data_IF_599137872235
#
_entry.id   IF_599137872235
#
_cell.length_a   1.000
_cell.length_b   1.000
_cell.length_c   1.000
_cell.angle_alpha   90.00
_cell.angle_beta   90.00
_cell.angle_gamma   90.00
#
_symmetry.space_group_name_H-M   'P 1'
#
loop_
_entity.id
_entity.type
_entity.pdbx_description
1 polymer ?
#
# COMPACT_ATOMS: atom_id res chain seq x y z
N UNK A 1 -35.67 42.85 -5.90
CA UNK A 1 -34.75 43.70 -4.85
C UNK A 1 -33.13 42.95 -4.61
N UNK A 2 -32.02 42.82 -5.35
CA UNK A 2 -30.74 42.25 -4.99
C UNK A 2 -29.89 43.36 -4.19
N UNK A 3 -30.25 43.48 -2.41
CA UNK A 3 -29.29 44.41 -1.82
C UNK A 3 -27.94 44.01 -2.19
N UNK A 4 -27.32 44.59 -2.82
CA UNK A 4 -25.80 44.21 -3.37
C UNK A 4 -24.77 43.95 -1.34
N UNK A 5 -24.60 43.08 -0.99
CA UNK A 5 -23.91 42.99 0.18
C UNK A 5 -22.59 44.40 0.04
N UNK A 6 -22.68 44.86 0.60
CA UNK A 6 -21.38 45.88 0.17
C UNK A 6 -20.12 45.48 0.37
N UNK A 7 -19.23 45.81 -0.16
CA UNK A 7 -17.93 44.92 -0.13
C UNK A 7 -17.21 45.26 1.58
N UNK A 8 -17.59 46.25 2.42
CA UNK A 8 -16.89 46.82 3.35
C UNK A 8 -17.72 45.37 4.27
N UNK A 9 -19.38 45.07 3.93
CA UNK A 9 -19.52 44.21 4.90
C UNK A 9 -18.84 42.82 4.70
N UNK A 10 -18.97 42.20 3.54
CA UNK A 10 -18.05 40.99 3.09
C UNK A 10 -16.75 41.10 3.93
N UNK A 11 -16.57 42.25 3.96
CA UNK A 11 -14.72 42.33 4.55
C UNK A 11 -15.41 42.07 5.97
N UNK A 12 -15.67 42.63 6.10
CA UNK A 12 -16.40 42.87 8.08
C UNK A 12 -16.49 41.24 8.31
N UNK A 13 -17.42 40.25 7.78
CA UNK A 13 -17.48 39.28 7.81
C UNK A 13 -16.88 38.15 7.76
N UNK A 14 -15.97 38.66 7.12
CA UNK A 14 -14.23 37.45 6.70
C UNK A 14 -13.41 37.72 7.91
N UNK A 15 -13.82 38.89 8.58
CA UNK A 15 -12.66 39.81 9.29
C UNK A 15 -13.05 38.63 10.86
N UNK A 16 -14.40 38.88 10.85
CA UNK A 16 -14.92 38.29 12.17
C UNK A 16 -14.55 36.35 12.15
N UNK A 17 -15.08 36.17 11.24
CA UNK A 17 -14.27 34.85 11.15
C UNK A 17 -12.94 34.44 11.06
N UNK A 18 -11.79 35.15 10.68
CA UNK A 18 -10.68 34.90 10.94
C UNK A 18 -10.36 34.69 12.46
N UNK A 19 -10.83 35.52 12.83
CA UNK A 19 -10.56 35.95 14.24
C UNK A 19 -11.09 34.55 14.84
N UNK A 20 -12.50 34.63 14.85
CA UNK A 20 -12.92 32.98 15.25
C UNK A 20 -12.12 31.84 15.09
N UNK A 21 -10.98 31.68 13.94
CA UNK A 21 -10.68 30.37 13.66
C UNK A 21 -9.35 31.11 14.45
N UNK A 22 -8.97 31.52 14.66
CA UNK A 22 -7.28 31.94 15.97
C UNK A 22 -7.57 31.50 17.27
N UNK A 23 -8.73 31.55 17.57
CA UNK A 23 -9.40 31.38 18.82
C UNK A 23 -9.65 29.85 19.23
N UNK A 24 -9.28 28.67 17.75
CA UNK A 24 -9.62 27.61 18.12
C UNK A 24 -8.55 27.07 18.70
N UNK A 25 -8.73 26.01 19.95
CA UNK A 25 -7.99 25.14 20.36
C UNK A 25 -7.47 24.22 19.82
N UNK A 26 -6.43 23.37 19.45
CA UNK A 26 -5.99 22.21 18.47
C UNK A 26 -5.69 21.14 19.30
N UNK A 27 -5.96 21.60 20.60
CA UNK A 27 -5.53 20.46 21.26
C UNK A 27 -6.28 20.05 22.62
N UNK A 28 -7.23 21.01 22.33
CA UNK A 28 -8.24 20.39 23.36
C UNK A 28 -9.15 18.81 23.50
N UNK A 29 -8.84 18.12 22.60
CA UNK A 29 -8.61 17.01 22.54
C UNK A 29 -7.62 15.96 22.51
N UNK A 30 -6.70 16.18 22.62
CA UNK A 30 -5.13 15.56 23.30
C UNK A 30 -5.22 15.60 24.83
N UNK A 31 -4.85 13.99 25.57
CA UNK A 31 -5.22 13.74 26.73
C UNK A 31 -4.02 14.86 26.80
N UNK A 32 -3.72 15.03 28.49
CA UNK A 32 -2.40 15.48 28.84
C UNK A 32 -1.14 15.52 29.13
N UNK A 33 -1.53 13.85 28.73
CA UNK A 33 -0.15 13.12 28.93
C UNK A 33 0.59 12.99 27.68
N UNK A 34 -0.36 13.33 26.75
CA UNK A 34 0.75 13.38 25.11
C UNK A 34 0.66 15.08 24.26
N UNK A 35 0.58 14.56 23.29
CA UNK A 35 1.54 15.65 22.26
C UNK A 35 0.25 14.94 21.07
N UNK A 36 -0.10 16.56 20.29
CA UNK A 36 -0.36 16.72 19.02
C UNK A 36 0.88 17.03 17.91
N UNK A 37 1.11 15.51 16.84
CA UNK A 37 1.40 15.82 16.21
C UNK A 37 1.37 16.55 15.26
N UNK A 38 2.74 17.47 15.17
CA UNK A 38 2.28 19.00 14.60
C UNK A 38 3.19 18.95 13.17
N UNK A 39 4.12 18.15 12.86
CA UNK A 39 4.60 18.27 11.52
C UNK A 39 6.14 16.83 11.96
N UNK A 40 6.38 16.32 11.01
CA UNK A 40 7.16 15.44 10.55
C UNK A 40 8.34 16.20 9.52
N UNK A 41 9.82 16.23 10.05
CA UNK A 41 10.42 16.93 9.59
C UNK A 41 11.82 15.54 8.86
N UNK A 42 11.92 15.66 7.53
CA UNK A 42 13.12 14.68 7.38
C UNK A 42 14.26 15.35 6.63
N UNK A 43 15.60 14.83 7.21
CA UNK A 43 16.77 14.94 6.88
C UNK A 43 17.74 14.08 5.88
N UNK A 44 18.04 14.17 4.86
CA UNK A 44 18.69 13.41 3.96
C UNK A 44 20.39 14.03 4.04
N UNK A 45 21.21 13.06 5.01
CA UNK A 45 22.84 14.30 4.73
C UNK A 45 23.02 15.23 5.21
N UNK A 46 22.07 15.63 5.99
CA UNK A 46 21.85 16.89 6.91
C UNK A 46 21.16 18.25 6.15
N UNK A 47 20.57 18.07 4.79
CA UNK A 47 19.33 18.43 4.56
C UNK A 47 17.94 17.82 4.67
N UNK A 48 17.37 19.01 4.75
CA UNK A 48 15.84 18.84 5.16
C UNK A 48 15.29 18.73 3.42
N UNK A 49 14.20 17.42 3.36
CA UNK A 49 13.70 16.68 2.30
C UNK A 49 12.15 16.82 2.29
N UNK A 50 11.67 16.98 1.13
CA UNK A 50 10.26 17.13 1.37
C UNK A 50 9.75 16.02 0.14
N UNK A 51 10.61 15.24 -0.31
CA UNK A 51 10.15 14.43 -1.61
C UNK A 51 9.00 13.42 -1.11
N UNK A 52 8.32 13.07 -1.94
CA UNK A 52 7.20 12.28 -1.54
C UNK A 52 8.11 10.56 -1.68
N UNK A 53 8.30 10.73 -2.54
CA UNK A 53 9.51 8.98 -2.51
C UNK A 53 9.98 8.90 -0.72
N UNK A 54 10.66 9.50 -0.60
CA UNK A 54 10.76 9.25 1.06
C UNK A 54 9.93 9.32 2.06
N UNK A 55 9.03 10.91 1.64
CA UNK A 55 7.97 11.09 2.94
C UNK A 55 6.83 10.01 3.21
N UNK A 56 6.65 8.99 1.77
CA UNK A 56 5.71 7.81 2.23
C UNK A 56 5.79 6.73 3.13
N UNK A 57 7.36 6.64 3.63
CA UNK A 57 7.41 5.76 4.80
C UNK A 57 7.30 6.34 6.05
N UNK A 58 6.75 6.83 5.87
CA UNK A 58 6.27 7.85 7.67
C UNK A 58 5.06 7.61 7.87
N UNK A 59 5.10 6.57 8.88
CA UNK A 59 3.86 5.91 9.06
C UNK A 59 2.84 7.00 9.65
N UNK A 60 3.21 7.96 10.45
CA UNK A 60 2.15 8.89 11.07
C UNK A 60 2.40 10.13 10.68
N UNK A 61 1.31 10.70 10.32
CA UNK A 61 1.07 11.74 9.25
C UNK A 61 0.82 12.51 10.34
N UNK A 62 0.95 14.23 10.40
CA UNK A 62 0.73 15.00 11.53
C UNK A 62 -1.05 15.39 10.20
N UNK A 63 -2.54 16.07 11.09
CA UNK A 63 -3.44 16.69 10.40
C UNK A 63 -3.17 17.36 9.69
N UNK A 64 -3.82 17.47 8.58
CA UNK A 64 -4.16 18.56 7.37
C UNK A 64 -3.81 19.79 7.70
N UNK A 65 -2.82 20.46 6.83
CA UNK A 65 -2.69 22.13 7.11
C UNK A 65 -3.15 22.91 6.55
N UNK A 66 -3.86 23.92 6.01
CA UNK A 66 -4.32 25.06 5.19
C UNK A 66 -4.26 26.31 5.79
N UNK A 67 -2.63 27.08 4.95
CA UNK A 67 -2.28 28.41 5.60
C UNK A 67 -2.06 28.19 6.72
N UNK A 68 -1.37 26.97 7.18
CA UNK A 68 -0.72 27.07 8.92
C UNK A 68 -1.74 26.85 9.92
N UNK A 69 -3.10 26.43 9.00
CA UNK A 69 -4.15 25.98 10.39
C UNK A 69 -4.59 24.97 9.98
N UNK A 70 -4.78 23.87 11.19
CA UNK A 70 -5.77 23.20 11.03
C UNK A 70 -6.84 22.69 11.00
N UNK A 71 -7.55 23.69 9.67
CA UNK A 71 -9.03 23.39 9.84
C UNK A 71 -9.90 22.40 10.29
N UNK A 72 -9.58 21.23 9.63
CA UNK A 72 -9.91 19.85 9.47
C UNK A 72 -10.61 19.90 11.08
N UNK A 73 -9.21 19.25 11.95
CA UNK A 73 -9.01 19.43 13.32
C UNK A 73 -9.97 20.54 14.09
N UNK A 74 -9.81 21.96 13.53
CA UNK A 74 -11.05 22.62 14.59
C UNK A 74 -12.27 22.20 14.31
N UNK A 75 -12.99 21.68 13.45
CA UNK A 75 -14.44 21.17 13.04
C UNK A 75 -14.66 20.01 13.89
N UNK A 76 -13.70 19.21 13.91
CA UNK A 76 -13.30 17.46 15.03
C UNK A 76 -13.71 18.04 16.17
N UNK A 77 -12.75 19.50 16.80
CA UNK A 77 -13.17 19.74 18.07
C UNK A 77 -14.42 20.46 18.26
N UNK A 78 -15.08 20.89 17.56
CA UNK A 78 -16.42 21.50 17.98
C UNK A 78 -17.52 21.07 17.68
N UNK A 79 -17.34 19.18 17.10
CA UNK A 79 -17.76 18.67 17.80
C UNK A 79 -18.64 18.13 19.68
N UNK A 80 -19.16 17.69 19.96
CA UNK A 80 -19.30 16.85 21.30
C UNK A 80 -19.39 15.39 20.99
N UNK A 81 -18.38 14.45 21.61
CA UNK A 81 -18.13 12.94 21.68
C UNK A 81 -19.24 12.15 22.12
N UNK A 82 -20.00 12.90 23.28
CA UNK A 82 -20.61 12.73 24.17
C UNK A 82 -22.16 13.22 24.54
N UNK A 83 -22.35 13.83 23.09
CA UNK A 83 -23.66 14.28 23.09
C UNK A 83 -25.08 13.47 23.45
N UNK A 84 -24.90 12.38 23.16
CA UNK A 84 -26.07 11.35 23.43
C UNK A 84 -26.02 11.38 25.33
N UNK A 85 -24.73 11.59 25.88
CA UNK A 85 -24.85 10.96 26.99
C UNK A 85 -24.92 12.38 27.84
N UNK A 86 -24.59 13.71 27.33
CA UNK A 86 -25.06 14.93 27.96
C UNK A 86 -26.07 15.18 27.59
N UNK A 87 -27.24 14.42 26.42
CA UNK A 87 -28.73 14.71 26.70
C UNK A 87 -29.11 14.23 27.43
N UNK A 88 -29.31 12.82 27.87
CA UNK A 88 -29.56 12.11 28.60
C UNK A 88 -29.02 12.56 30.35
N UNK A 89 -27.93 12.99 30.55
CA UNK A 89 -27.59 13.94 31.99
C UNK A 89 -28.40 15.37 31.93
N UNK A 90 -28.28 16.20 30.84
CA UNK A 90 -29.14 17.34 30.93
C UNK A 90 -30.56 16.72 31.04
N UNK A 91 -31.32 16.11 30.63
CA UNK A 91 -32.52 15.48 31.38
C UNK A 91 -33.00 15.46 32.77
N UNK A 92 -31.96 14.28 33.09
CA UNK A 92 -31.71 14.13 34.57
C UNK A 92 -31.91 15.36 35.88
N UNK A 93 -30.74 15.75 35.04
CA UNK A 93 -30.86 17.34 35.82
C UNK A 93 -32.20 18.26 35.57
N UNK A 94 -32.80 18.47 34.64
CA UNK A 94 -33.89 19.18 34.15
C UNK A 94 -35.55 18.40 34.49
N UNK A 95 -35.73 17.92 35.62
CA UNK A 95 -36.58 17.32 35.83
C UNK A 95 -38.34 18.27 35.70
N UNK A 96 -38.20 19.56 35.30
CA UNK A 96 -39.35 20.20 34.59
C UNK A 96 -39.81 20.10 32.84
N UNK A 97 -38.05 19.93 31.99
CA UNK A 97 -38.34 19.51 31.21
C UNK A 97 -38.42 18.09 30.91
N UNK A 98 -37.96 17.46 31.28
CA UNK A 98 -38.02 16.29 31.01
C UNK A 98 -40.11 15.52 30.99
N UNK A 99 -40.45 15.98 32.27
CA UNK A 99 -41.77 15.66 32.67
C UNK A 99 -42.48 16.65 31.11
N UNK A 100 -42.20 17.76 31.02
CA UNK A 100 -42.74 18.00 29.29
C UNK A 100 -42.24 17.40 27.96
N UNK A 101 -41.08 16.71 27.78
CA UNK A 101 -41.53 16.00 26.37
C UNK A 101 -41.63 14.79 27.10
N UNK A 102 -42.23 14.21 28.42
CA UNK A 102 -42.88 13.00 28.33
C UNK A 102 -44.29 13.29 28.15
N UNK A 103 -44.86 14.59 28.10
CA UNK A 103 -46.04 14.82 27.60
C UNK A 103 -46.45 15.35 26.50
N UNK A 104 -45.51 15.22 25.64
CA UNK A 104 -45.72 15.52 24.33
C UNK A 104 -45.20 14.17 23.31
N UNK A 105 -44.15 13.17 23.96
CA UNK A 105 -43.32 12.56 23.41
C UNK A 105 -43.62 11.40 24.15
N UNK A 106 -44.09 9.93 23.25
CA UNK A 106 -43.57 8.83 23.57
C UNK A 106 -41.94 8.42 24.50
N UNK A 107 -41.69 7.87 25.45
CA UNK A 107 -40.55 7.31 25.52
C UNK A 107 -39.47 6.84 24.17
N UNK A 108 -40.18 6.49 23.38
CA UNK A 108 -39.21 5.71 22.02
C UNK A 108 -39.22 7.04 21.23
N UNK A 109 -40.38 8.38 21.49
CA UNK A 109 -39.95 9.63 20.35
C UNK A 109 -38.29 10.12 21.33
N UNK A 110 -38.69 10.01 22.64
CA UNK A 110 -37.28 10.87 23.54
C UNK A 110 -36.19 10.15 22.99
N UNK A 111 -36.16 8.83 23.26
CA UNK A 111 -34.86 8.02 23.05
C UNK A 111 -34.25 8.45 21.24
N UNK A 112 -35.33 8.31 20.37
CA UNK A 112 -35.25 8.87 18.59
C UNK A 112 -34.20 10.03 18.87
N UNK A 113 -35.01 11.54 20.23
CA UNK A 113 -34.81 12.29 19.94
C UNK A 113 -33.24 12.65 20.46
N UNK A 114 -32.57 11.62 20.97
CA UNK A 114 -31.27 11.62 21.81
C UNK A 114 -30.26 11.47 20.28
N UNK A 115 -30.92 10.59 19.15
CA UNK A 115 -29.66 10.42 18.23
C UNK A 115 -30.67 11.61 16.69
N UNK A 116 -31.15 12.34 16.96
CA UNK A 116 -31.99 13.63 16.70
C UNK A 116 -30.61 13.78 15.53
N UNK A 117 -30.45 14.24 14.77
CA UNK A 117 -29.63 15.59 13.66
C UNK A 117 -29.33 16.88 14.77
N UNK A 118 -30.62 17.15 15.18
CA UNK A 118 -30.13 18.21 16.49
C UNK A 118 -28.98 17.67 17.48
N UNK A 119 -29.64 16.91 18.24
CA UNK A 119 -28.99 16.68 19.83
C UNK A 119 -27.37 15.70 19.51
N UNK A 120 -27.21 14.60 18.45
CA UNK A 120 -26.37 14.10 18.51
C UNK A 120 -25.57 14.15 17.03
N UNK A 121 -26.57 13.84 16.20
CA UNK A 121 -26.42 14.14 14.34
C UNK A 121 -25.19 15.17 14.09
N UNK A 122 -25.64 16.67 14.61
CA UNK A 122 -24.66 17.78 14.04
C UNK A 122 -23.20 17.26 14.48
N UNK A 123 -23.04 16.97 15.91
CA UNK A 123 -21.55 16.11 16.18
C UNK A 123 -21.27 15.30 15.86
N UNK A 124 -21.53 14.55 15.49
CA UNK A 124 -21.25 13.43 14.66
C UNK A 124 -21.31 13.61 13.26
N UNK A 125 -22.05 14.69 12.47
CA UNK A 125 -21.43 15.17 11.56
C UNK A 125 -20.18 16.14 11.43
N UNK A 126 -19.63 17.29 12.29
CA UNK A 126 -18.78 17.70 12.71
C UNK A 126 -16.97 16.75 12.58
N UNK A 127 -17.81 15.57 13.70
CA UNK A 127 -16.33 15.09 13.61
C UNK A 127 -16.50 14.02 12.55
N UNK A 128 -17.21 13.95 11.65
CA UNK A 128 -16.95 13.32 10.42
C UNK A 128 -16.40 13.74 9.38
N UNK A 129 -16.69 15.38 8.90
CA UNK A 129 -16.30 16.13 8.30
C UNK A 129 -14.85 16.41 8.67
N UNK A 130 -13.94 16.72 9.92
CA UNK A 130 -13.01 16.96 10.75
C UNK A 130 -12.28 15.66 10.44
N UNK A 131 -11.15 16.12 11.47
CA UNK A 131 -10.13 15.10 11.54
C UNK A 131 -9.85 15.02 12.70
N UNK A 132 -9.83 13.93 13.54
CA UNK A 132 -9.59 13.46 14.73
C UNK A 132 -7.84 14.09 15.09
N UNK A 133 -7.43 14.27 16.38
CA UNK A 133 -6.20 14.67 16.56
C UNK A 133 -5.23 13.80 16.09
N UNK A 134 -4.28 13.73 15.42
CA UNK A 134 -2.72 12.88 15.41
C UNK A 134 -1.82 12.58 16.51
N UNK A 135 -2.34 12.10 18.07
CA UNK A 135 -1.86 12.46 19.13
C UNK A 135 -0.95 11.47 18.81
N UNK A 136 1.05 12.04 18.91
CA UNK A 136 2.31 11.01 18.89
C UNK A 136 2.15 9.77 19.43
N UNK A 137 3.06 9.09 18.85
CA UNK A 137 2.57 7.56 18.89
C UNK A 137 4.49 7.31 18.71
N UNK A 138 5.00 7.26 19.81
CA UNK A 138 6.54 6.96 20.07
C UNK A 138 6.90 5.55 19.21
N UNK A 139 5.99 4.65 19.05
CA UNK A 139 6.42 3.37 19.14
C UNK A 139 5.95 3.09 17.10
N UNK A 140 4.62 4.11 16.70
CA UNK A 140 5.27 4.45 15.42
C UNK A 140 6.28 5.57 14.49
N UNK A 141 7.04 6.21 15.28
CA UNK A 141 7.65 6.92 15.07
C UNK A 141 9.00 5.98 14.65
N UNK A 142 9.41 5.22 16.17
CA UNK A 142 10.68 4.91 15.91
C UNK A 142 10.03 2.95 14.81
N UNK A 143 9.00 2.47 14.22
CA UNK A 143 8.45 2.01 13.01
C UNK A 143 8.94 2.69 12.23
N UNK A 144 8.65 3.76 11.72
CA UNK A 144 8.98 4.73 10.76
C UNK A 144 10.21 5.05 10.41
N UNK A 145 11.37 4.93 11.23
CA UNK A 145 12.75 5.09 11.34
C UNK A 145 13.51 3.50 10.39
N UNK A 146 12.57 2.11 11.22
CA UNK A 146 12.72 1.38 10.55
C UNK A 146 12.73 0.99 9.12
N UNK A 147 11.36 1.70 8.88
CA UNK A 147 10.56 1.80 7.32
C UNK A 147 11.88 2.92 6.15
N UNK A 148 12.18 4.01 6.70
CA UNK A 148 12.87 4.52 5.91
C UNK A 148 14.33 3.78 5.72
N UNK A 149 14.57 3.19 6.79
CA UNK A 149 16.48 2.66 6.54
C UNK A 149 16.14 1.26 5.75
N UNK A 150 14.95 0.58 6.21
CA UNK A 150 14.94 -0.45 4.74
C UNK A 150 14.34 -0.06 3.49
N UNK A 151 13.51 1.47 3.23
CA UNK A 151 13.65 1.65 1.83
C UNK A 151 15.65 2.30 1.33
N UNK A 152 16.03 3.44 2.04
CA UNK A 152 17.54 3.56 1.96
C UNK A 152 18.11 1.88 1.69
N UNK A 153 18.02 0.46 2.21
CA UNK A 153 18.45 -0.35 1.84
C UNK A 153 18.35 -1.04 0.86
N UNK A 154 17.24 -1.34 0.15
CA UNK A 154 16.06 -1.54 -1.04
C UNK A 154 16.54 -0.68 -2.35
N UNK A 155 17.28 0.73 -2.18
CA UNK A 155 17.55 1.28 -3.29
C UNK A 155 19.51 1.59 -3.35
N UNK A 156 20.08 0.35 -2.28
CA UNK A 156 21.50 0.79 -2.54
C UNK A 156 22.30 1.08 -1.46
N UNK A 157 21.68 1.58 -0.56
CA UNK A 157 22.48 2.23 0.91
C UNK A 157 22.20 1.75 1.47
N UNK A 158 23.02 0.52 2.17
CA UNK A 158 23.07 -0.89 2.56
C UNK A 158 23.48 -0.06 4.39
N UNK A 159 24.43 0.66 4.22
CA UNK A 159 25.12 0.70 5.37
C UNK A 159 24.15 2.28 6.12
N UNK A 160 23.39 3.15 5.34
CA UNK A 160 22.15 3.32 6.17
C UNK A 160 22.15 3.52 7.34
N UNK A 161 22.29 4.80 8.30
CA UNK A 161 21.95 5.16 9.78
C UNK A 161 20.70 5.83 9.71
N UNK A 162 19.40 5.86 10.03
CA UNK A 162 18.48 6.40 10.44
C UNK A 162 18.38 6.41 11.80
N UNK A 163 18.18 8.08 12.61
CA UNK A 163 17.57 8.33 14.11
C UNK A 163 16.31 9.28 14.07
N UNK A 164 16.13 9.61 14.79
CA UNK A 164 14.69 9.93 15.36
C UNK A 164 14.97 10.89 16.19
N UNK A 165 14.32 12.21 16.34
CA UNK A 165 14.42 13.31 17.47
C UNK A 165 12.72 13.57 17.75
N UNK A 166 12.27 13.96 18.62
CA UNK A 166 10.71 14.40 19.51
C UNK A 166 11.39 15.74 19.86
N UNK A 167 10.87 16.53 19.34
CA UNK A 167 10.96 18.24 19.93
C UNK A 167 9.69 18.49 20.58
N UNK A 168 9.82 18.90 21.42
CA UNK A 168 8.17 19.37 22.22
C UNK A 168 7.94 21.15 22.08
N UNK A 169 7.39 21.23 21.64
CA UNK A 169 7.02 22.72 21.28
C UNK A 169 6.48 23.51 22.98
N UNK A 170 7.45 24.69 23.46
CA UNK A 170 7.83 25.14 24.44
C UNK A 170 6.72 25.98 24.76
N UNK A 171 5.43 25.84 24.45
CA UNK A 171 4.03 26.69 24.82
C UNK A 171 3.36 25.49 25.38
N UNK A 172 2.94 26.05 27.02
CA UNK A 172 2.54 25.07 27.64
C UNK A 172 0.87 25.00 27.48
N UNK A 173 0.58 25.81 26.87
CA UNK A 173 -1.13 26.04 26.26
C UNK A 173 -1.33 24.94 24.97
N UNK A 174 -0.14 24.77 24.12
CA UNK A 174 -0.31 23.64 23.01
C UNK A 174 0.53 22.39 23.30
N UNK A 175 0.00 21.38 24.00
CA UNK A 175 0.65 20.13 23.76
C UNK A 175 1.13 19.66 22.51
N UNK A 176 1.72 20.25 21.69
CA UNK A 176 2.55 19.59 20.43
C UNK A 176 3.71 19.31 20.48
N UNK A 177 4.20 18.26 19.41
CA UNK A 177 5.20 17.55 19.07
C UNK A 177 6.09 17.77 17.62
N UNK A 178 6.94 18.02 17.35
CA UNK A 178 7.54 17.95 16.20
C UNK A 178 8.56 16.25 16.35
N UNK A 179 8.72 15.83 14.77
CA UNK A 179 9.23 14.80 15.09
C UNK A 179 10.58 15.19 13.99
N UNK A 180 11.26 14.98 13.75
CA UNK A 180 12.95 14.77 13.09
C UNK A 180 13.39 13.49 12.79
N UNK A 181 13.50 13.43 11.22
CA UNK A 181 13.94 12.03 11.63
C UNK A 181 15.44 12.26 10.83
N UNK A 182 16.30 11.65 10.91
CA UNK A 182 17.61 11.57 10.41
C UNK A 182 18.38 10.86 9.44
N UNK A 183 18.53 10.96 8.29
CA UNK A 183 18.54 9.69 7.41
C UNK A 183 20.73 10.84 6.86
N UNK A 184 21.51 9.28 7.83
CA UNK A 184 22.84 9.30 6.96
C UNK A 184 22.65 8.10 5.83
N UNK A 185 23.15 8.63 4.04
CA UNK A 185 22.90 7.66 3.65
C UNK A 185 24.21 6.82 3.16
N UNK A 186 25.34 7.23 3.81
CA UNK A 186 26.70 6.22 3.26
C UNK A 186 26.81 6.20 2.08
N UNK A 187 27.81 5.52 1.80
CA UNK A 187 28.27 4.65 0.20
C UNK A 187 27.08 4.47 -0.52
N UNK A 188 26.54 4.45 -1.78
CA UNK A 188 25.78 3.79 -2.79
C UNK A 188 26.40 2.64 -3.10
N UNK A 189 25.61 1.28 -3.14
CA UNK A 189 26.61 0.39 -3.88
C UNK A 189 25.89 0.04 -5.22
N UNK A 190 27.01 -0.69 -5.68
CA UNK A 190 26.54 -0.59 -7.02
C UNK A 190 26.74 -1.87 -7.82
N UNK A 191 26.71 -2.89 -8.73
CA UNK A 191 26.14 -4.07 -8.88
C UNK A 191 28.15 -3.96 -10.13
N UNK A 192 28.58 -5.03 -9.70
CA UNK A 192 30.16 -4.81 -10.03
C UNK A 192 30.31 -6.02 -11.25
N UNK A 193 29.95 -7.82 -10.95
CA UNK A 193 29.87 -8.44 -11.73
C UNK A 193 28.56 -9.21 -11.96
N UNK A 194 27.84 -9.87 -12.61
CA UNK A 194 26.57 -11.05 -13.05
C UNK A 194 27.35 -12.25 -13.27
N UNK A 195 27.17 -13.34 -12.10
CA UNK A 195 27.14 -14.55 -12.34
C UNK A 195 25.83 -15.53 -12.48
N UNK A 196 25.78 -16.79 -13.03
CA UNK A 196 24.65 -17.78 -13.38
C UNK A 196 24.93 -18.74 -13.33
N UNK A 197 24.02 -19.75 -11.82
CA UNK A 197 24.39 -21.02 -11.70
C UNK A 197 22.79 -21.25 -11.76
N UNK A 198 23.23 -22.63 -12.74
CA UNK A 198 21.88 -22.46 -13.73
C UNK A 198 22.02 -24.68 -13.53
N UNK A 199 21.26 -25.38 -12.81
CA UNK A 199 21.49 -26.74 -12.70
C UNK A 199 20.73 -26.90 -13.71
N UNK A 200 19.88 -27.11 -14.57
CA UNK A 200 19.08 -27.50 -15.57
C UNK A 200 19.86 -27.29 -16.80
N UNK A 201 20.16 -27.83 -17.92
CA UNK A 201 20.83 -27.47 -19.03
C UNK A 201 20.00 -26.64 -19.90
N UNK A 202 18.88 -27.39 -20.00
CA UNK A 202 17.45 -26.54 -20.82
C UNK A 202 17.07 -25.32 -20.32
N UNK A 203 17.11 -25.33 -18.85
CA UNK A 203 16.86 -23.98 -18.86
C UNK A 203 18.15 -22.79 -18.86
N UNK A 204 19.18 -23.38 -18.69
CA UNK A 204 20.82 -22.41 -19.18
C UNK A 204 20.57 -22.20 -20.52
N UNK A 205 20.12 -22.74 -21.62
CA UNK A 205 20.14 -22.80 -22.40
C UNK A 205 19.43 -21.83 -23.19
N UNK A 206 17.96 -21.28 -22.97
CA UNK A 206 17.04 -20.54 -22.92
C UNK A 206 17.30 -18.95 -22.01
N UNK A 207 17.62 -19.22 -21.09
CA UNK A 207 18.34 -18.29 -20.13
C UNK A 207 19.72 -17.75 -21.13
N UNK A 208 20.80 -18.23 -21.74
CA UNK A 208 22.03 -17.69 -21.99
C UNK A 208 21.34 -16.74 -23.73
N UNK A 209 20.11 -17.79 -24.56
CA UNK A 209 19.68 -16.70 -25.33
C UNK A 209 19.05 -15.54 -25.43
N UNK A 210 18.24 -15.48 -24.13
CA UNK A 210 17.51 -14.06 -23.60
C UNK A 210 18.31 -13.45 -22.63
N UNK A 211 20.01 -13.78 -22.53
CA UNK A 211 20.67 -12.71 -21.53
C UNK A 211 20.77 -11.49 -21.44
N UNK A 212 20.43 -10.68 -23.04
CA UNK A 212 20.29 -9.31 -23.26
C UNK A 212 19.66 -8.05 -22.45
N UNK A 213 18.18 -9.09 -22.14
CA UNK A 213 17.40 -8.52 -21.70
C UNK A 213 17.03 -8.46 -20.27
N UNK A 214 17.88 -8.69 -19.69
CA UNK A 214 18.26 -8.65 -18.02
C UNK A 214 17.96 -7.34 -17.92
N UNK A 215 17.19 -7.16 -16.58
CA UNK A 215 16.66 -6.05 -15.96
C UNK A 215 18.17 -5.47 -15.04
N UNK A 216 19.29 -6.39 -14.82
CA UNK A 216 20.40 -6.44 -14.03
C UNK A 216 21.55 -6.09 -14.70
N UNK A 217 22.25 -4.97 -14.39
CA UNK A 217 23.10 -4.56 -15.53
C UNK A 217 24.53 -4.08 -14.78
N UNK A 218 25.81 -4.68 -15.12
CA UNK A 218 26.72 -4.19 -14.08
C UNK A 218 27.12 -2.86 -14.79
N UNK A 219 27.90 -2.19 -13.39
CA UNK A 219 27.70 -0.65 -13.16
C UNK A 219 26.77 -0.02 -13.10
N UNK A 220 25.54 -0.78 -12.88
CA UNK A 220 24.28 0.04 -12.52
C UNK A 220 24.27 0.20 -10.79
N UNK A 221 23.58 1.16 -9.85
CA UNK A 221 22.80 0.94 -8.96
C UNK A 221 22.47 -0.19 -8.63
N UNK A 222 22.56 -0.39 -7.25
CA UNK A 222 21.67 -1.57 -6.26
C UNK A 222 20.15 -1.35 -6.33
N UNK A 223 19.69 -1.75 -6.90
CA UNK A 223 17.79 -1.35 -6.87
C UNK A 223 16.90 -2.93 -6.36
N UNK A 224 16.42 -3.00 -5.57
CA UNK A 224 15.80 -4.39 -5.30
C UNK A 224 14.29 -4.20 -6.37
N UNK A 225 14.24 -3.37 -6.58
CA UNK A 225 13.03 -3.53 -7.90
C UNK A 225 13.76 -4.01 -9.14
N UNK A 226 14.73 -3.78 -9.38
CA UNK A 226 15.67 -4.62 -10.96
C UNK A 226 15.54 -5.93 -10.65
N UNK A 227 16.36 -6.24 -9.24
CA UNK A 227 15.86 -8.05 -9.31
C UNK A 227 14.88 -8.69 -8.95
N UNK A 228 13.33 -7.91 -8.88
CA UNK A 228 12.53 -8.10 -8.83
C UNK A 228 11.14 -8.42 -9.93
N UNK A 229 11.67 -7.76 -11.00
CA UNK A 229 11.41 -7.42 -12.80
C UNK A 229 12.33 -8.13 -13.23
N UNK A 230 13.32 -8.53 -12.71
CA UNK A 230 14.09 -9.99 -13.12
C UNK A 230 13.63 -11.26 -12.66
N UNK A 231 13.43 -11.44 -11.57
CA UNK A 231 12.65 -12.56 -11.43
C UNK A 231 11.41 -12.50 -12.23
N UNK A 232 10.36 -11.59 -12.37
CA UNK A 232 9.14 -12.10 -12.64
C UNK A 232 9.26 -12.06 -14.39
N UNK A 233 10.52 -11.33 -14.84
CA UNK A 233 10.31 -11.39 -16.31
C UNK A 233 11.74 -13.06 -16.56
N UNK A 234 12.46 -13.57 -15.72
CA UNK A 234 12.72 -14.87 -15.93
C UNK A 234 11.81 -15.90 -15.04
N UNK A 235 10.59 -15.82 -14.89
CA UNK A 235 9.65 -16.87 -14.66
C UNK A 235 8.44 -16.81 -15.82
N UNK A 236 8.15 -15.66 -16.61
CA UNK A 236 7.22 -15.34 -17.47
C UNK A 236 8.45 -16.23 -18.70
N UNK A 237 9.53 -15.44 -18.78
CA UNK A 237 10.23 -16.48 -19.68
C UNK A 237 10.25 -17.83 -19.95
N UNK A 238 11.05 -18.81 -18.73
CA UNK A 238 11.05 -20.14 -19.13
C UNK A 238 9.35 -20.58 -18.79
N UNK A 239 8.43 -20.25 -18.40
CA UNK A 239 6.97 -20.34 -18.63
C UNK A 239 6.27 -20.11 -19.92
N UNK A 240 6.54 -19.00 -20.63
CA UNK A 240 6.52 -19.34 -22.15
C UNK A 240 7.34 -20.18 -23.03
N UNK A 241 8.40 -21.11 -22.60
CA UNK A 241 9.30 -21.41 -23.29
C UNK A 241 9.37 -22.83 -22.56
N UNK A 242 8.16 -23.64 -22.11
CA UNK A 242 7.96 -24.70 -21.86
C UNK A 242 7.81 -25.24 -20.80
N UNK A 243 8.36 -24.86 -19.67
CA UNK A 243 8.30 -24.68 -18.28
C UNK A 243 7.31 -24.94 -17.69
N UNK A 244 6.34 -25.51 -17.68
CA UNK A 244 4.52 -24.89 -17.37
C UNK A 244 4.85 -25.50 -15.85
N UNK A 245 5.82 -26.52 -15.10
CA UNK A 245 6.06 -26.53 -13.70
C UNK A 245 7.02 -25.52 -12.63
N UNK A 246 7.76 -24.44 -14.20
CA UNK A 246 8.61 -23.77 -13.74
C UNK A 246 8.25 -22.67 -12.15
N UNK A 247 8.71 -22.93 -11.12
CA UNK A 247 8.37 -21.63 -9.88
C UNK A 247 9.41 -20.67 -9.82
N UNK A 248 8.80 -19.78 -9.50
CA UNK A 248 9.18 -18.26 -9.24
C UNK A 248 10.12 -18.27 -7.97
N UNK A 249 10.00 -19.10 -7.00
CA UNK A 249 10.66 -19.50 -5.91
C UNK A 249 12.06 -20.53 -6.02
N UNK A 250 12.44 -20.64 -7.36
CA UNK A 250 13.77 -21.52 -7.81
C UNK A 250 14.05 -20.54 -8.13
N UNK A 251 14.36 -19.40 -8.77
CA UNK A 251 14.89 -18.54 -8.68
C UNK A 251 15.28 -17.33 -7.89
N UNK A 252 16.97 -17.46 -6.95
CA UNK A 252 17.68 -16.86 -6.01
C UNK A 252 18.82 -15.72 -6.81
N UNK A 253 18.67 -15.09 -5.96
CA UNK A 253 20.19 -14.36 -6.17
C UNK A 253 20.86 -13.90 -4.92
N UNK A 254 22.02 -14.62 -5.51
CA UNK A 254 23.23 -14.64 -4.18
C UNK A 254 23.57 -12.99 -4.41
N UNK A 255 23.94 -12.04 -2.98
CA UNK A 255 24.49 -11.23 -3.27
C UNK A 255 25.77 -11.41 -2.44
N UNK A 256 27.27 -11.39 -2.73
CA UNK A 256 28.61 -11.37 -1.86
C UNK A 256 28.45 -9.79 -1.86
N UNK A 257 29.11 -9.62 -0.43
CA UNK A 257 29.40 -8.34 0.34
C UNK A 257 30.50 -9.06 1.07
N UNK A 258 32.01 -7.82 0.35
CA UNK A 258 32.96 -8.09 1.25
C UNK A 258 32.40 -7.64 2.35
N UNK A 259 32.64 -7.65 3.95
CA UNK A 259 31.86 -7.03 4.83
C UNK A 259 33.67 -7.10 5.20
N UNK A 260 34.68 -7.33 4.88
CA UNK A 260 36.05 -6.84 5.41
C UNK A 260 35.95 -5.22 5.96
N UNK A 261 36.11 -4.83 6.59
CA UNK A 261 35.90 -3.08 7.18
C UNK A 261 37.02 -2.41 6.21
N UNK A 262 38.21 -3.33 5.95
CA UNK A 262 39.54 -2.21 5.55
C UNK A 262 39.33 -1.98 3.96
N UNK A 263 38.27 -2.36 3.11
CA UNK A 263 37.91 -2.50 2.19
C UNK A 263 36.52 -1.63 1.95
N UNK A 264 36.55 -0.28 1.55
CA UNK A 264 35.62 0.66 1.05
C UNK A 264 35.10 0.39 0.25
N UNK A 265 34.91 -0.88 -0.39
CA UNK A 265 34.03 -1.61 -1.57
C UNK A 265 32.61 -1.62 -1.61
N UNK A 266 32.11 -1.13 -2.62
CA UNK A 266 30.88 -0.64 -2.29
C UNK A 266 30.15 -1.84 -4.07
N UNK A 267 31.41 -2.00 -4.57
CA UNK A 267 30.97 -2.94 -5.36
C UNK A 267 30.20 -4.31 -5.11
N UNK A 268 28.91 -5.17 -5.60
CA UNK A 268 28.75 -6.36 -5.54
C UNK A 268 28.74 -7.07 -6.65
N UNK A 269 28.93 -8.62 -5.88
CA UNK A 269 29.23 -9.35 -6.97
C UNK A 269 27.85 -10.28 -6.60
N UNK A 270 26.81 -10.19 -7.98
CA UNK A 270 25.36 -10.91 -7.92
C UNK A 270 25.35 -12.35 -8.77
N UNK A 271 24.99 -13.32 -7.97
CA UNK A 271 24.84 -14.73 -8.60
C UNK A 271 23.42 -14.84 -8.71
N UNK A 272 23.07 -14.84 -10.06
CA UNK A 272 21.43 -15.42 -10.26
C UNK A 272 21.47 -17.03 -10.30
N UNK A 273 21.11 -17.76 -8.85
CA UNK A 273 21.25 -19.05 -8.75
C UNK A 273 19.48 -19.56 -8.99
N UNK A 274 19.21 -20.69 -10.64
CA UNK A 274 18.20 -21.11 -10.54
C UNK A 274 18.09 -22.90 -10.48
N UNK A 275 17.97 -23.23 -9.22
CA UNK A 275 18.02 -24.24 -8.94
C UNK A 275 16.90 -25.35 -9.80
N UNK A 276 16.88 -26.38 -9.19
CA UNK A 276 15.69 -27.80 -9.67
C UNK A 276 14.25 -27.43 -9.04
N UNK A 277 13.27 -28.34 -9.37
CA UNK A 277 12.17 -28.00 -9.26
C UNK A 277 12.35 -28.70 -7.55
N UNK A 278 11.50 -28.40 -6.47
CA UNK A 278 11.29 -28.70 -5.68
C UNK A 278 10.34 -29.10 -4.71
N UNK A 279 9.49 -30.68 -4.98
CA UNK A 279 8.87 -30.86 -4.73
C UNK A 279 8.82 -31.67 -3.18
N UNK A 280 7.61 -30.88 -2.25
CA UNK A 280 7.47 -31.52 -1.03
C UNK A 280 5.88 -32.63 -0.99
N UNK A 281 6.21 -33.67 -0.53
CA UNK A 281 5.23 -35.19 -0.32
C UNK A 281 5.20 -34.90 1.06
N UNK A 282 4.57 -34.84 2.02
CA UNK A 282 4.74 -34.97 3.44
C UNK A 282 6.16 -34.43 3.90
N UNK A 283 7.10 -35.33 4.39
CA UNK A 283 8.35 -35.06 4.43
C UNK A 283 9.32 -35.30 3.63
N UNK A 284 8.62 -35.65 2.65
CA UNK A 284 9.99 -35.92 1.32
C UNK A 284 10.35 -34.70 0.59
N UNK A 285 11.40 -34.38 0.23
CA UNK A 285 11.76 -33.42 -0.31
C UNK A 285 12.59 -33.81 -1.80
N UNK A 286 12.18 -34.08 -2.30
CA UNK A 286 12.33 -34.24 -3.83
C UNK A 286 12.95 -33.23 -4.88
N UNK A 287 14.09 -33.26 -5.50
CA UNK A 287 14.30 -32.03 -6.69
C UNK A 287 14.29 -33.07 -7.60
N UNK A 288 13.65 -32.44 -8.77
CA UNK A 288 13.69 -32.72 -10.18
C UNK A 288 13.83 -31.45 -11.21
N UNK A 289 14.73 -31.99 -12.10
CA UNK A 289 15.12 -31.02 -12.59
C UNK A 289 14.18 -30.43 -13.96
N UNK A 290 13.56 -29.26 -14.11
CA UNK A 290 12.79 -28.99 -15.14
C UNK A 290 13.06 -29.35 -16.43
N UNK A 291 11.76 -29.51 -17.14
CA UNK A 291 11.73 -29.99 -18.31
C UNK A 291 10.84 -29.17 -19.09
N UNK A 292 11.15 -29.17 -20.57
CA UNK A 292 10.45 -28.19 -21.26
C UNK A 292 9.37 -29.28 -22.16
N UNK A 293 8.01 -28.70 -21.99
CA UNK A 293 7.10 -29.40 -22.60
C UNK A 293 6.43 -28.61 -23.32
N UNK A 294 5.57 -29.46 -24.47
CA UNK A 294 4.72 -28.71 -25.44
C UNK A 294 3.58 -28.74 -25.51
N UNK A 295 2.16 -28.07 -26.19
CA UNK A 295 0.64 -27.84 -26.17
C UNK A 295 1.08 -29.00 -27.63
N UNK A 296 0.44 -30.51 -26.95
CA UNK A 296 -0.08 -31.47 -28.03
C UNK A 296 -1.70 -30.90 -28.71
N UNK A 297 -2.44 -30.49 -27.85
CA UNK A 297 -3.86 -29.99 -27.77
C UNK A 297 -4.61 -29.55 -26.98
N UNK A 298 -5.35 -28.48 -27.83
CA UNK A 298 -6.23 -27.46 -26.97
C UNK A 298 -7.30 -28.01 -26.63
N UNK A 299 -7.64 -28.06 -25.74
CA UNK A 299 -9.58 -28.90 -25.79
C UNK A 299 -10.24 -27.47 -24.59
N UNK A 300 -11.31 -26.94 -25.15
CA UNK A 300 -11.79 -25.67 -24.68
C UNK A 300 -13.51 -26.42 -24.75
N UNK A 301 -13.95 -26.18 -23.37
CA UNK A 301 -14.73 -26.80 -23.10
C UNK A 301 -15.81 -25.02 -22.96
N UNK A 302 -17.35 -25.22 -23.50
CA UNK A 302 -17.93 -23.51 -23.57
C UNK A 302 -18.79 -23.33 -22.30
N UNK A 303 -19.33 -24.92 -21.96
CA UNK A 303 -20.14 -24.97 -20.64
C UNK A 303 -19.46 -25.81 -19.90
N UNK A 304 -19.01 -25.10 -18.65
CA UNK A 304 -17.93 -25.52 -18.14
C UNK A 304 -18.94 -25.52 -16.58
N UNK A 305 -19.92 -26.74 -16.73
CA UNK A 305 -20.57 -27.36 -15.32
C UNK A 305 -20.13 -28.39 -15.15
N UNK A 306 -19.94 -28.40 -13.73
CA UNK A 306 -19.31 -29.83 -13.16
C UNK A 306 -19.56 -30.62 -12.97
N UNK A 307 -21.66 -30.69 -13.45
CA UNK A 307 -22.48 -31.16 -13.68
C UNK A 307 -22.59 -32.11 -15.20
N UNK A 308 -22.02 -31.45 -16.08
CA UNK A 308 -22.35 -31.69 -17.02
C UNK A 308 -21.61 -33.16 -17.92
N UNK A 309 -21.92 -34.15 -18.04
CA UNK A 309 -21.45 -35.85 -18.27
C UNK A 309 -20.84 -35.18 -20.00
N UNK A 310 -19.71 -35.54 -19.81
CA UNK A 310 -18.25 -34.94 -21.08
C UNK A 310 -18.62 -36.04 -21.89
N UNK A 311 -19.82 -36.93 -22.03
CA UNK A 311 -20.10 -37.89 -22.98
C UNK A 311 -21.25 -37.78 -23.92
N UNK A 312 -22.05 -36.16 -23.19
CA UNK A 312 -23.03 -35.77 -24.07
C UNK A 312 -22.32 -34.56 -24.85
N UNK A 313 -21.15 -34.21 -25.02
CA UNK A 313 -20.91 -33.25 -25.41
C UNK A 313 -20.71 -33.17 -26.72
N UNK A 314 -21.10 -32.39 -27.89
CA UNK A 314 -20.60 -32.49 -29.05
C UNK A 314 -19.23 -31.84 -29.39
N UNK A 315 -18.56 -31.89 -30.41
CA UNK A 315 -17.21 -31.69 -30.66
C UNK A 315 -17.13 -30.93 -32.53
N UNK A 316 -16.21 -29.46 -32.33
CA UNK A 316 -16.06 -28.84 -33.15
C UNK A 316 -14.41 -28.68 -33.35
N UNK A 317 -13.91 -29.00 -34.28
CA UNK A 317 -12.43 -28.41 -34.84
C UNK A 317 -12.73 -27.42 -35.34
N UNK A 318 -11.99 -26.71 -34.55
CA UNK A 318 -11.52 -25.37 -35.48
C UNK A 318 -10.08 -25.01 -35.37
N UNK A 319 -9.21 -25.28 -36.33
CA UNK A 319 -7.49 -24.89 -36.38
C UNK A 319 -7.06 -26.01 -35.36
N UNK A 320 -5.84 -25.50 -34.59
CA UNK A 320 -5.34 -26.72 -33.86
C UNK A 320 -6.01 -26.83 -32.40
N UNK A 321 -7.31 -26.32 -32.35
CA UNK A 321 -8.59 -26.49 -31.04
C UNK A 321 -9.73 -27.12 -31.00
N UNK A 322 -9.90 -27.87 -30.21
CA UNK A 322 -11.15 -28.49 -30.06
C UNK A 322 -12.06 -27.85 -29.00
N UNK A 323 -13.21 -27.66 -29.84
CA UNK A 323 -14.12 -26.83 -29.06
C UNK A 323 -15.41 -28.08 -28.38
N UNK A 324 -15.64 -28.09 -27.11
CA UNK A 324 -16.80 -28.82 -26.54
C UNK A 324 -18.12 -28.02 -26.53
N UNK A 325 -19.08 -28.16 -26.59
CA UNK A 325 -20.30 -27.40 -26.79
C UNK A 325 -21.53 -28.21 -25.72
N UNK A 326 -22.15 -28.02 -25.94
CA UNK A 326 -23.57 -28.68 -25.27
C UNK A 326 -25.10 -28.26 -26.18
N UNK A 327 -25.54 -29.36 -26.84
CA UNK A 327 -26.52 -28.97 -27.68
C UNK A 327 -26.12 -28.55 -29.22
N UNK A 328 -26.63 -26.79 -28.88
CA UNK A 328 -25.81 -25.50 -29.59
C UNK A 328 -24.78 -24.82 -29.27
N UNK A 329 -23.58 -24.74 -30.41
CA UNK A 329 -22.49 -23.63 -30.08
C UNK A 329 -23.07 -22.06 -30.12
N UNK A 330 -23.37 -21.37 -29.49
CA UNK A 330 -23.63 -20.20 -29.13
C UNK A 330 -22.66 -19.07 -29.44
N UNK A 331 -21.65 -19.62 -29.26
CA UNK A 331 -19.83 -18.67 -29.19
C UNK A 331 -19.38 -19.02 -31.47
N UNK A 332 -19.22 -17.75 -31.93
CA UNK A 332 -18.45 -17.82 -33.21
C UNK A 332 -16.82 -18.86 -32.79
N UNK A 333 -16.60 -19.95 -33.64
CA UNK A 333 -15.36 -20.54 -33.17
C UNK A 333 -13.69 -19.71 -33.55
N UNK A 334 -14.30 -18.32 -34.39
CA UNK A 334 -13.01 -17.96 -34.02
C UNK A 334 -12.88 -16.59 -33.02
N UNK A 335 -14.07 -16.40 -32.13
CA UNK A 335 -14.13 -15.48 -31.06
C UNK A 335 -12.97 -16.56 -30.16
N UNK A 336 -13.69 -17.23 -29.69
CA UNK A 336 -13.24 -18.47 -28.53
C UNK A 336 -11.62 -18.48 -29.39
N UNK A 337 -11.55 -18.85 -30.43
CA UNK A 337 -9.87 -18.97 -30.87
C UNK A 337 -8.96 -17.42 -30.50
N UNK A 338 -9.50 -16.92 -30.22
CA UNK A 338 -9.03 -15.45 -30.40
C UNK A 338 -8.87 -14.90 -28.72
N UNK A 339 -10.08 -15.35 -28.06
CA UNK A 339 -10.28 -15.12 -26.55
C UNK A 339 -8.67 -16.29 -25.82
N UNK A 340 -8.47 -17.45 -26.39
CA UNK A 340 -7.62 -18.47 -26.02
C UNK A 340 -6.48 -17.99 -26.76
N UNK A 341 -5.38 -17.79 -25.23
CA UNK A 341 -3.93 -17.48 -25.07
C UNK A 341 -3.58 -18.66 -25.43
N UNK A 342 -3.67 -19.47 -25.18
CA UNK A 342 -3.01 -21.10 -25.44
C UNK A 342 -3.00 -21.04 -27.02
N UNK A 343 -2.17 -21.83 -27.55
CA UNK A 343 -1.95 -21.82 -29.25
C UNK A 343 -0.69 -23.43 -29.20
N UNK A 344 -1.46 -24.29 -29.68
CA UNK A 344 -0.64 -25.63 -30.74
C UNK A 344 0.41 -24.91 -31.08
N UNK A 345 1.93 -24.60 -31.34
CA UNK A 345 2.74 -24.53 -32.07
C UNK A 345 3.70 -24.96 -31.88
N UNK A 346 4.42 -25.72 -32.69
CA UNK A 346 6.00 -26.70 -32.67
C UNK A 346 6.47 -25.72 -32.34
N UNK A 347 6.90 -24.51 -32.46
CA UNK A 347 8.24 -23.42 -32.16
C UNK A 347 7.19 -22.81 -30.81
N UNK A 348 6.29 -23.12 -30.30
CA UNK A 348 5.59 -22.11 -29.17
C UNK A 348 5.19 -22.99 -28.05
N UNK A 349 6.26 -23.09 -27.06
CA UNK A 349 6.45 -23.99 -25.82
C UNK A 349 5.21 -23.29 -24.58
N UNK A 350 4.89 -24.29 -23.88
CA UNK A 350 3.63 -23.93 -23.02
C UNK A 350 4.23 -22.78 -22.29
#
# INVERSE_FOLDING_TARGET
MRKSLSQLSVISLLFVLAIALFSCDATKRVPNDRHLLRENLVYVNGTKTDDAKINNFVLQKPNSYVLGMPISLYIYNLGNPNAEKDFVQWLDTHPRWHRFLDGFLSKKQVGRLQKSFFVSGIDHQLQKIGEAPSVLDTARVHKSTKQLGAYFRSIGYFNNKVTDSIFILPNEEKQQAKVGYYITTGERYYIDSLKTHITSPEIDSVYQQNKAKTFLKSGAPYQLTDFSNERSRLYELFRNNGFYTFQQSSINFQIERDTVTAQKDNKLQVTTDIGDLIERDGDVITAKKYKMHYINKVRLYTDYDNKVDKSSLDSLEYRNMIIYYKDKLRYRPRVLYHATSLKKDKSTPI
#
